data_IF_742745549071
#
_entry.id   IF_742745549071
#
_cell.length_a   1.000
_cell.length_b   1.000
_cell.length_c   1.000
_cell.angle_alpha   90.00
_cell.angle_beta   90.00
_cell.angle_gamma   90.00
#
_symmetry.space_group_name_H-M   'P 1'
#
loop_
_entity.id
_entity.type
_entity.pdbx_description
1 polymer ?
#
# COMPACT_ATOMS: atom_id res chain seq x y z
N UNK A 1 17.91 46.89 39.42
CA UNK A 1 18.52 46.62 38.48
C UNK A 1 19.23 45.73 37.75
N UNK A 2 18.20 44.43 37.35
CA UNK A 2 18.72 43.54 36.15
C UNK A 2 18.00 42.62 36.16
N UNK A 3 17.40 42.80 35.32
CA UNK A 3 16.94 41.48 34.64
C UNK A 3 17.07 40.78 33.26
N UNK A 4 17.74 39.12 33.65
CA UNK A 4 17.77 38.90 32.33
C UNK A 4 16.30 38.27 31.42
N UNK A 5 16.47 38.75 30.29
CA UNK A 5 15.26 38.08 29.24
C UNK A 5 16.20 36.98 28.55
N UNK A 6 15.94 35.87 29.20
CA UNK A 6 16.13 34.45 28.09
C UNK A 6 15.00 34.59 26.63
N UNK A 7 16.16 35.04 25.75
CA UNK A 7 15.39 35.08 24.29
C UNK A 7 15.14 33.63 23.93
N UNK A 8 13.79 33.17 23.47
CA UNK A 8 13.61 31.89 23.04
C UNK A 8 14.43 31.97 20.92
N UNK A 9 15.52 31.37 20.76
CA UNK A 9 15.94 31.03 19.67
C UNK A 9 15.34 30.02 19.05
N UNK A 10 14.25 29.86 18.32
CA UNK A 10 13.88 29.42 17.06
C UNK A 10 14.64 28.87 16.46
N UNK A 11 15.35 27.16 16.84
CA UNK A 11 16.05 26.43 15.77
C UNK A 11 14.52 26.84 14.40
N UNK A 12 15.04 27.49 13.35
CA UNK A 12 14.96 26.96 12.01
C UNK A 12 15.09 25.95 11.48
N UNK A 13 14.17 24.60 11.49
CA UNK A 13 14.57 23.31 10.93
C UNK A 13 14.98 23.59 9.76
N UNK A 14 15.60 23.22 8.89
CA UNK A 14 15.98 23.69 7.33
C UNK A 14 14.30 22.21 6.67
N UNK A 15 13.52 23.09 6.42
CA UNK A 15 12.42 21.91 5.47
C UNK A 15 12.95 21.95 4.31
N UNK A 16 12.51 20.43 3.83
CA UNK A 16 13.07 19.99 2.88
C UNK A 16 12.66 21.03 1.62
N UNK A 17 13.81 21.28 0.22
CA UNK A 17 13.13 21.95 -0.93
C UNK A 17 12.02 21.40 -1.61
N UNK A 18 11.17 21.30 -1.82
CA UNK A 18 10.15 20.90 -2.67
C UNK A 18 10.31 21.48 -4.12
N UNK A 19 10.32 20.46 -4.70
CA UNK A 19 10.57 21.14 -5.92
C UNK A 19 9.40 22.13 -7.08
N UNK A 20 8.67 21.88 -6.20
CA UNK A 20 7.17 22.78 -6.56
C UNK A 20 6.46 23.40 -4.83
N UNK A 21 6.24 24.81 -4.85
CA UNK A 21 5.42 25.84 -4.03
C UNK A 21 4.74 26.15 -4.29
N UNK A 22 3.86 26.87 -3.66
CA UNK A 22 3.10 28.01 -4.52
C UNK A 22 2.68 29.10 -4.59
N UNK A 23 4.37 29.87 -5.15
CA UNK A 23 4.83 30.58 -6.27
C UNK A 23 4.87 29.92 -7.42
N UNK A 24 4.71 28.90 -7.97
CA UNK A 24 4.92 28.11 -8.89
C UNK A 24 3.80 28.96 -10.37
N UNK A 25 3.77 28.88 -11.25
CA UNK A 25 2.88 29.77 -12.66
C UNK A 25 1.80 28.50 -12.68
N UNK A 26 0.56 28.85 -11.47
CA UNK A 26 -0.46 27.97 -11.32
C UNK A 26 -1.69 28.21 -12.33
N UNK A 27 -2.30 27.36 -13.15
CA UNK A 27 -3.09 27.39 -13.82
C UNK A 27 -4.35 26.73 -13.94
N UNK A 28 -5.24 27.02 -13.79
CA UNK A 28 -6.48 26.14 -13.55
C UNK A 28 -7.09 25.57 -15.23
N UNK A 29 -7.66 24.12 -15.21
CA UNK A 29 -8.69 23.78 -16.08
C UNK A 29 -9.74 23.38 -15.71
N UNK A 30 -10.58 23.29 -16.31
CA UNK A 30 -12.69 23.40 -16.04
C UNK A 30 -13.43 22.34 -16.54
N UNK A 31 -13.56 21.25 -15.65
CA UNK A 31 -14.81 20.86 -16.31
C UNK A 31 -15.65 20.50 -15.83
N UNK A 32 -17.32 20.11 -16.08
CA UNK A 32 -18.25 20.14 -15.58
C UNK A 32 -18.08 19.63 -14.01
N UNK A 33 -17.40 18.64 -13.68
CA UNK A 33 -17.15 18.62 -12.30
C UNK A 33 -15.98 18.25 -11.93
N UNK A 34 -15.09 18.71 -12.39
CA UNK A 34 -13.55 19.20 -12.18
C UNK A 34 -12.94 20.72 -12.18
N UNK A 35 -12.31 21.23 -10.88
CA UNK A 35 -11.40 22.32 -11.62
C UNK A 35 -9.69 21.36 -10.90
N UNK A 36 -9.16 21.40 -11.96
CA UNK A 36 -7.86 20.66 -12.19
C UNK A 36 -6.80 22.37 -12.21
N UNK A 37 -5.78 22.42 -11.04
CA UNK A 37 -5.02 23.62 -10.69
C UNK A 37 -3.67 22.57 -10.80
N UNK A 38 -2.76 22.93 -11.95
CA UNK A 38 -1.04 22.31 -12.34
C UNK A 38 -0.20 23.53 -12.05
N UNK A 39 0.82 23.54 -12.21
CA UNK A 39 1.61 24.13 -12.50
C UNK A 39 1.98 24.13 -13.99
N UNK A 40 2.40 25.31 -14.34
CA UNK A 40 2.68 25.30 -16.27
C UNK A 40 3.46 24.16 -17.06
N UNK A 41 4.46 24.01 -16.08
CA UNK A 41 5.45 22.41 -16.43
C UNK A 41 4.61 21.41 -16.77
N UNK A 42 3.30 21.37 -15.93
CA UNK A 42 2.49 20.52 -16.12
C UNK A 42 1.60 19.99 -16.61
N UNK A 43 1.43 21.32 -17.66
CA UNK A 43 0.09 21.25 -18.53
C UNK A 43 -0.28 20.29 -19.49
N UNK A 44 1.00 19.51 -20.12
CA UNK A 44 1.07 18.48 -21.09
C UNK A 44 0.59 17.09 -19.99
N UNK A 45 0.41 17.04 -19.15
CA UNK A 45 -0.19 15.73 -17.73
C UNK A 45 -1.35 16.27 -17.74
N UNK A 46 -1.43 17.41 -17.13
CA UNK A 46 -2.64 17.92 -16.67
C UNK A 46 -3.99 17.78 -17.90
N UNK A 47 -3.58 18.15 -19.31
CA UNK A 47 -4.78 17.67 -20.26
C UNK A 47 -4.81 17.01 -20.29
N UNK A 48 -4.05 16.03 -20.70
CA UNK A 48 -4.19 14.30 -20.87
C UNK A 48 -5.15 13.70 -19.65
N UNK A 49 -4.92 14.34 -18.00
CA UNK A 49 -5.38 13.48 -17.45
C UNK A 49 -6.93 14.00 -17.48
N UNK A 50 -7.21 15.46 -17.64
CA UNK A 50 -8.34 16.20 -17.19
C UNK A 50 -9.25 15.76 -18.50
N UNK A 51 -8.82 15.54 -19.89
CA UNK A 51 -9.41 15.14 -20.83
C UNK A 51 -10.66 13.69 -20.13
N UNK A 52 -10.21 12.80 -19.34
CA UNK A 52 -10.72 11.81 -19.10
C UNK A 52 -11.43 11.93 -17.53
N UNK A 53 -11.26 12.95 -17.20
CA UNK A 53 -11.65 12.70 -15.44
C UNK A 53 -13.19 12.81 -15.37
N UNK A 54 -14.20 13.07 -16.49
CA UNK A 54 -15.63 12.93 -16.59
C UNK A 54 -15.82 11.49 -16.65
N UNK A 55 -15.60 10.92 -18.01
CA UNK A 55 -15.90 9.47 -18.49
C UNK A 55 -15.15 8.71 -17.29
N UNK A 56 -14.26 8.52 -16.23
CA UNK A 56 -13.55 8.05 -15.19
C UNK A 56 -14.63 8.71 -14.17
N UNK A 57 -15.05 9.60 -13.87
CA UNK A 57 -16.43 9.68 -12.84
C UNK A 57 -17.29 8.94 -13.11
N UNK A 58 -17.73 9.19 -14.15
CA UNK A 58 -19.32 8.04 -14.76
C UNK A 58 -18.82 6.45 -14.92
N UNK A 59 -17.96 6.31 -14.76
CA UNK A 59 -17.30 4.51 -14.88
C UNK A 59 -17.38 4.37 -13.17
N UNK A 60 -16.61 5.07 -12.12
CA UNK A 60 -16.69 4.77 -10.64
C UNK A 60 -18.17 5.13 -10.13
N UNK A 61 -18.81 5.80 -10.81
CA UNK A 61 -20.29 6.41 -10.34
C UNK A 61 -21.02 5.27 -10.71
N UNK A 62 -20.87 4.48 -11.25
CA UNK A 62 -21.84 3.17 -11.73
C UNK A 62 -21.35 1.84 -11.03
N UNK A 63 -20.09 1.74 -10.98
CA UNK A 63 -19.40 0.89 -10.25
C UNK A 63 -19.51 0.99 -8.63
N UNK A 64 -19.59 2.21 -8.06
CA UNK A 64 -19.68 2.16 -6.64
C UNK A 64 -21.01 2.52 -5.74
N UNK A 65 -21.78 3.01 -7.23
CA UNK A 65 -23.97 3.76 -6.47
C UNK A 65 -23.88 4.32 -5.71
N UNK A 66 -23.18 5.68 -6.17
CA UNK A 66 -22.82 6.93 -5.60
C UNK A 66 -23.05 7.85 -6.22
N UNK A 67 -23.22 9.19 -6.46
CA UNK A 67 -23.22 10.45 -7.70
C UNK A 67 -22.88 11.68 -6.05
N UNK A 68 -20.99 11.94 -5.95
CA UNK A 68 -21.15 12.67 -5.70
C UNK A 68 -21.73 14.22 -6.12
N UNK A 69 -22.36 15.35 -5.52
CA UNK A 69 -22.97 16.52 -5.76
C UNK A 69 -21.99 17.57 -5.89
N UNK A 70 -20.62 17.12 -5.65
CA UNK A 70 -19.83 18.46 -5.62
C UNK A 70 -18.83 18.54 -6.66
N UNK A 71 -18.28 19.63 -7.33
CA UNK A 71 -17.22 19.73 -7.89
C UNK A 71 -15.85 19.78 -7.31
N UNK A 72 -14.91 18.67 -7.81
CA UNK A 72 -13.92 18.03 -7.34
C UNK A 72 -12.65 19.20 -7.37
N UNK A 73 -11.83 19.75 -6.73
CA UNK A 73 -10.59 20.27 -6.66
C UNK A 73 -9.59 19.26 -7.21
N UNK A 74 -8.84 19.52 -8.00
CA UNK A 74 -7.87 18.34 -8.08
C UNK A 74 -6.46 18.82 -8.41
N UNK A 75 -5.14 19.06 -7.98
CA UNK A 75 -4.04 19.59 -7.70
C UNK A 75 -3.28 18.02 -8.33
N UNK A 76 -2.29 18.95 -9.45
CA UNK A 76 -1.35 18.18 -9.67
C UNK A 76 0.17 18.91 -9.66
N UNK A 77 0.90 18.05 -9.17
CA UNK A 77 2.01 17.85 -7.93
C UNK A 77 2.67 17.14 -8.24
N UNK A 78 4.10 17.15 -8.06
CA UNK A 78 5.02 16.27 -7.89
C UNK A 78 6.51 16.97 -7.65
N UNK A 79 6.20 16.64 -6.17
CA UNK A 79 7.19 17.71 -5.44
C UNK A 79 8.40 16.92 -5.32
N UNK A 80 8.40 15.49 -5.15
CA UNK A 80 9.56 14.40 -4.94
C UNK A 80 10.11 13.78 -5.82
N UNK A 81 9.42 13.74 -7.58
CA UNK A 81 9.31 12.55 -8.67
C UNK A 81 9.17 11.07 -8.22
N UNK A 82 8.19 10.80 -7.04
CA UNK A 82 7.43 9.92 -6.64
C UNK A 82 5.93 9.57 -7.31
N UNK A 83 6.03 8.01 -7.12
CA UNK A 83 4.76 7.81 -7.47
C UNK A 83 3.69 7.98 -6.66
N UNK A 84 2.42 8.66 -6.23
CA UNK A 84 1.76 8.94 -5.31
C UNK A 84 0.37 9.63 -5.64
N UNK A 85 -0.65 9.40 -5.26
CA UNK A 85 -1.53 9.96 -5.36
C UNK A 85 -2.91 9.98 -3.76
N UNK A 86 -3.77 11.36 -3.25
CA UNK A 86 -4.47 11.43 -2.23
C UNK A 86 -5.70 11.71 -2.75
N UNK A 87 -6.92 11.32 -2.48
CA UNK A 87 -7.83 11.61 -2.01
C UNK A 87 -8.21 12.22 -0.69
N UNK A 88 -8.94 13.62 -0.79
CA UNK A 88 -9.45 14.19 0.60
C UNK A 88 -11.06 14.34 0.53
N UNK A 89 -11.75 13.63 1.34
CA UNK A 89 -12.96 13.07 1.01
C UNK A 89 -13.72 14.16 2.03
N UNK A 90 -13.62 15.60 1.69
CA UNK A 90 -14.06 16.64 2.82
C UNK A 90 -15.74 16.77 2.14
N UNK A 91 -16.73 17.05 2.41
CA UNK A 91 -17.95 16.87 2.41
C UNK A 91 -18.17 18.33 2.30
N UNK A 92 -18.55 18.75 0.92
CA UNK A 92 -19.02 19.72 0.29
C UNK A 92 -17.50 20.97 -0.25
N UNK A 93 -16.30 19.82 -0.25
CA UNK A 93 -14.82 20.38 -0.87
C UNK A 93 -14.20 19.44 -1.01
N UNK A 94 -14.54 18.36 -1.59
CA UNK A 94 -13.78 17.49 -1.93
C UNK A 94 -12.83 17.27 -2.81
N UNK A 95 -11.44 17.13 -2.84
CA UNK A 95 -10.15 17.36 -3.25
C UNK A 95 -9.27 15.57 -3.36
N UNK A 96 -8.32 16.06 -4.84
CA UNK A 96 -7.80 14.76 -5.22
C UNK A 96 -6.17 15.73 -5.38
N UNK A 97 -4.69 14.88 -5.23
CA UNK A 97 -3.85 15.41 -5.26
C UNK A 97 -3.32 14.16 -6.43
N UNK A 98 -2.85 14.31 -7.24
CA UNK A 98 -2.11 13.37 -8.19
C UNK A 98 -0.52 13.56 -8.60
N UNK A 99 0.47 13.05 -8.72
CA UNK A 99 1.82 12.90 -8.62
C UNK A 99 1.92 12.71 -9.83
N UNK A 100 2.64 13.24 -10.68
CA UNK A 100 3.03 12.69 -12.22
C UNK A 100 3.56 12.19 -12.58
N UNK A 101 4.67 11.58 -11.44
CA UNK A 101 6.06 10.20 -12.07
C UNK A 101 5.49 8.85 -11.58
N UNK A 102 5.55 8.27 -12.45
CA UNK A 102 4.47 7.16 -12.68
C UNK A 102 5.79 6.18 -11.82
N UNK A 103 5.59 4.82 -11.37
CA UNK A 103 5.96 3.92 -10.64
C UNK A 103 6.91 3.02 -11.28
N UNK A 104 7.81 2.95 -11.45
CA UNK A 104 8.95 1.44 -11.66
C UNK A 104 8.40 -0.39 -12.08
N UNK A 105 8.29 -0.35 -12.66
CA UNK A 105 8.18 -1.88 -13.00
C UNK A 105 7.88 -2.85 -11.93
N UNK A 106 9.20 -2.79 -11.21
CA UNK A 106 9.09 -3.39 -9.59
C UNK A 106 8.34 -2.89 -8.47
N UNK A 107 7.69 -1.68 -8.58
CA UNK A 107 6.70 -1.73 -7.86
C UNK A 107 5.21 -2.12 -7.83
N UNK A 108 4.51 -2.58 -6.35
CA UNK A 108 3.62 -3.14 -6.51
C UNK A 108 2.26 -2.55 -7.31
N UNK A 109 2.41 -0.88 -7.78
CA UNK A 109 2.16 -0.22 -8.75
C UNK A 109 2.24 0.04 -9.87
N UNK A 110 3.29 -1.20 -10.18
CA UNK A 110 3.74 -1.23 -11.47
C UNK A 110 3.20 -1.84 -12.62
N UNK A 111 1.92 -2.21 -12.14
CA UNK A 111 1.18 -2.73 -13.47
C UNK A 111 -0.32 -1.89 -13.66
N UNK A 112 -0.02 -1.24 -14.86
CA UNK A 112 -0.97 0.16 -15.54
C UNK A 112 -0.36 0.16 -16.91
N UNK A 113 -1.70 0.07 -17.47
CA UNK A 113 -1.37 0.53 -18.84
C UNK A 113 -1.23 2.25 -19.28
N UNK A 114 -2.18 3.05 -18.06
CA UNK A 114 -1.71 4.47 -18.45
C UNK A 114 -2.11 5.14 -16.52
N UNK A 115 -1.10 5.51 -16.69
CA UNK A 115 -0.75 6.38 -14.66
C UNK A 115 -1.96 6.86 -13.97
N UNK A 116 -1.96 8.14 -15.00
CA UNK A 116 -3.01 8.98 -14.79
C UNK A 116 -4.07 8.41 -14.74
N UNK A 117 -4.79 7.58 -15.84
CA UNK A 117 -6.09 6.62 -15.45
C UNK A 117 -6.40 6.00 -14.01
N UNK A 118 -4.91 5.12 -13.69
CA UNK A 118 -4.87 4.23 -12.59
C UNK A 118 -5.42 5.32 -11.14
N UNK A 119 -3.99 6.41 -11.22
CA UNK A 119 -4.27 6.98 -10.29
C UNK A 119 -5.85 7.73 -10.03
N UNK A 120 -6.19 8.02 -11.30
CA UNK A 120 -7.86 8.65 -10.98
C UNK A 120 -8.95 7.98 -11.04
N UNK A 121 -8.85 6.87 -11.20
CA UNK A 121 -9.72 6.13 -10.81
C UNK A 121 -9.64 5.62 -9.31
N UNK A 122 -8.49 5.30 -8.93
CA UNK A 122 -8.06 5.33 -7.37
C UNK A 122 -8.83 6.08 -6.70
N UNK A 123 -8.18 7.23 -7.03
CA UNK A 123 -9.06 8.37 -6.18
C UNK A 123 -10.47 9.32 -5.97
N UNK A 124 -10.56 8.88 -7.53
CA UNK A 124 -12.33 8.95 -6.98
C UNK A 124 -12.89 8.15 -7.03
N UNK A 125 -12.27 6.67 -6.82
CA UNK A 125 -13.13 6.08 -5.78
C UNK A 125 -13.44 6.42 -4.51
N UNK A 126 -11.86 6.86 -4.12
CA UNK A 126 -12.36 7.11 -2.45
C UNK A 126 -13.19 8.43 -2.56
N UNK A 127 -13.56 9.23 -3.30
CA UNK A 127 -14.37 10.37 -3.16
C UNK A 127 -15.66 9.74 -3.69
N UNK A 128 -15.90 8.64 -4.29
CA UNK A 128 -17.41 8.53 -4.32
C UNK A 128 -17.99 7.45 -3.87
N UNK A 129 -17.19 6.77 -2.82
CA UNK A 129 -17.59 6.07 -1.52
C UNK A 129 -17.26 6.93 -0.21
N UNK A 130 -16.39 7.66 -0.18
CA UNK A 130 -16.69 8.03 1.24
C UNK A 130 -17.34 9.27 1.57
N UNK A 131 -17.54 10.12 0.46
CA UNK A 131 -18.20 11.48 0.22
C UNK A 131 -20.11 10.88 0.44
N UNK A 132 -20.30 9.47 0.23
CA UNK A 132 -21.78 9.34 0.71
C UNK A 132 -22.18 9.55 2.04
N UNK A 133 -23.03 10.36 2.15
CA UNK A 133 -23.63 11.43 3.28
C UNK A 133 -24.29 10.15 4.23
N UNK A 134 -24.41 9.97 5.42
CA UNK A 134 -25.65 9.89 6.24
C UNK A 134 -27.05 9.62 5.90
N UNK A 135 -27.94 8.87 6.24
CA UNK A 135 -29.30 8.76 6.08
C UNK A 135 -29.51 9.33 7.53
N UNK A 136 -28.95 9.12 8.80
CA UNK A 136 -29.60 9.86 9.70
C UNK A 136 -29.19 11.03 9.65
N UNK A 137 -30.60 11.47 10.71
CA UNK A 137 -30.85 13.05 10.52
C UNK A 137 -29.60 13.37 11.34
N UNK A 138 -29.60 12.91 13.03
CA UNK A 138 -28.89 13.67 13.69
C UNK A 138 -26.84 13.48 12.86
N UNK A 139 -26.66 12.48 12.73
CA UNK A 139 -25.48 12.07 11.49
C UNK A 139 -24.99 13.56 10.57
N UNK A 140 -26.45 13.66 9.96
CA UNK A 140 -26.44 14.93 8.71
C UNK A 140 -26.25 16.41 9.47
N UNK A 141 -26.55 16.47 10.86
CA UNK A 141 -26.70 17.70 11.51
C UNK A 141 -25.16 17.74 12.01
N UNK A 142 -24.48 16.87 12.52
CA UNK A 142 -23.19 16.17 13.02
C UNK A 142 -22.35 16.88 11.89
N UNK A 143 -22.50 16.22 10.58
CA UNK A 143 -21.32 16.58 9.46
C UNK A 143 -21.55 18.04 8.91
N UNK A 144 -22.54 18.78 9.55
CA UNK A 144 -22.14 20.41 9.45
C UNK A 144 -21.46 20.86 9.93
N UNK A 145 -20.86 20.68 11.47
CA UNK A 145 -19.73 21.30 12.22
C UNK A 145 -18.87 19.83 11.72
N UNK A 146 -18.14 18.75 11.82
CA UNK A 146 -16.98 17.94 11.09
C UNK A 146 -17.77 17.55 9.51
N UNK A 147 -16.79 18.28 8.64
CA UNK A 147 -17.22 17.93 7.00
C UNK A 147 -16.67 16.27 6.17
N UNK A 148 -16.99 15.54 7.41
CA UNK A 148 -16.14 14.41 7.36
C UNK A 148 -17.86 13.12 7.22
N UNK A 149 -17.57 12.20 5.81
CA UNK A 149 -18.36 11.12 5.66
C UNK A 149 -18.38 10.53 6.97
N UNK A 150 -19.71 9.29 6.96
CA UNK A 150 -19.42 7.96 7.79
C UNK A 150 -18.72 7.25 7.77
N UNK A 151 -18.65 6.87 6.70
CA UNK A 151 -17.24 5.94 5.92
C UNK A 151 -16.54 6.30 6.29
N UNK A 152 -15.92 7.63 5.60
CA UNK A 152 -14.34 8.17 6.20
C UNK A 152 -14.38 7.99 7.85
N UNK A 153 -15.10 8.52 8.81
CA UNK A 153 -14.81 8.27 10.53
C UNK A 153 -14.88 6.80 11.08
N UNK A 154 -15.50 5.71 10.28
CA UNK A 154 -15.65 4.55 10.87
C UNK A 154 -15.36 3.06 10.42
N UNK A 155 -14.49 3.51 8.85
CA UNK A 155 -14.43 2.61 8.08
C UNK A 155 -12.86 2.43 8.61
N UNK A 156 -12.50 1.20 8.30
CA UNK A 156 -10.46 0.70 8.78
C UNK A 156 -9.78 1.25 7.19
N UNK A 157 -8.75 1.20 7.78
CA UNK A 157 -8.10 1.75 6.36
C UNK A 157 -7.63 0.52 5.40
N UNK A 158 -7.84 -0.78 5.68
CA UNK A 158 -7.78 -2.27 4.84
C UNK A 158 -9.25 -1.98 4.14
N UNK A 159 -10.13 -1.51 4.58
CA UNK A 159 -11.46 -1.93 3.60
C UNK A 159 -12.02 -0.44 2.83
N UNK A 160 -11.11 0.94 3.34
CA UNK A 160 -11.08 1.70 2.13
C UNK A 160 -10.09 1.40 1.30
N UNK A 161 -8.92 1.29 1.69
CA UNK A 161 -7.51 1.38 0.57
C UNK A 161 -8.30 0.17 -0.49
N UNK A 162 -8.33 -1.08 0.04
CA UNK A 162 -8.95 -1.80 -0.46
C UNK A 162 -9.95 -2.31 -1.44
N UNK A 163 -10.97 -1.63 -1.36
CA UNK A 163 -11.85 -1.17 -1.97
C UNK A 163 -11.56 -0.49 -3.23
N UNK A 164 -10.66 0.55 -2.75
CA UNK A 164 -10.53 1.73 -3.98
C UNK A 164 -9.55 0.24 -5.10
N UNK A 165 -8.96 -0.12 -4.16
CA UNK A 165 -7.43 -1.09 -5.24
C UNK A 165 -8.81 -2.26 -5.98
N UNK A 166 -9.79 -2.78 -5.79
CA UNK A 166 -10.92 -3.50 -6.22
C UNK A 166 -11.11 -2.62 -7.40
N UNK A 167 -11.85 -1.93 -7.57
CA UNK A 167 -12.42 -0.67 -8.37
C UNK A 167 -11.25 -0.67 -9.26
N UNK A 168 -10.25 -0.37 -9.13
CA UNK A 168 -8.65 0.18 -9.68
C UNK A 168 -8.98 -0.75 -10.43
N UNK A 169 -8.37 -2.18 -10.29
CA UNK A 169 -8.76 -3.63 -11.03
C UNK A 169 -9.82 -3.52 -12.07
N UNK A 170 -10.73 -3.40 -11.59
CA UNK A 170 -11.81 -4.03 -12.45
C UNK A 170 -12.71 -2.93 -13.77
N UNK A 171 -12.41 -1.29 -13.18
CA UNK A 171 -12.37 -0.53 -14.35
C UNK A 171 -10.98 -0.13 -15.42
N UNK A 172 -9.80 -0.74 -14.92
CA UNK A 172 -8.82 -0.10 -16.00
C UNK A 172 -8.31 -1.69 -16.45
N UNK A 173 -9.12 -3.07 -15.92
CA UNK A 173 -8.06 -4.16 -16.41
C UNK A 173 -6.32 -4.32 -16.02
N UNK A 174 -5.88 -3.28 -15.14
CA UNK A 174 -4.77 -3.65 -14.95
C UNK A 174 -4.78 -3.21 -13.25
N UNK A 175 -3.43 -2.17 -12.58
CA UNK A 175 -3.70 -2.17 -11.11
C UNK A 175 -3.39 -3.07 -10.22
N UNK A 176 -2.93 -2.98 -9.51
CA UNK A 176 -2.62 -4.33 -8.24
C UNK A 176 -3.43 -5.63 -8.67
N UNK A 177 -4.78 -5.54 -8.89
CA UNK A 177 -5.66 -6.67 -8.72
C UNK A 177 -5.19 -7.93 -9.26
N UNK A 178 -4.36 -6.93 -11.22
CA UNK A 178 -4.66 -8.33 -12.20
C UNK A 178 -3.21 -7.95 -11.84
N UNK A 179 -2.00 -7.09 -11.25
CA UNK A 179 -0.65 -7.68 -11.53
C UNK A 179 -0.29 -8.62 -10.67
N UNK A 180 1.01 -9.65 -11.51
CA UNK A 180 1.72 -11.16 -10.86
C UNK A 180 2.11 -10.38 -9.45
N UNK A 181 2.45 -9.52 -9.12
CA UNK A 181 3.76 -9.08 -7.69
C UNK A 181 2.72 -9.53 -7.02
N UNK A 182 1.26 -8.82 -6.84
CA UNK A 182 0.45 -8.98 -6.24
C UNK A 182 0.09 -10.53 -5.15
N UNK A 183 -0.04 -10.63 -6.80
CA UNK A 183 -0.33 -12.39 -6.34
C UNK A 183 1.02 -13.33 -5.80
N UNK A 184 2.26 -12.97 -6.19
CA UNK A 184 3.17 -13.45 -5.86
C UNK A 184 3.23 -13.02 -4.75
N UNK A 185 3.39 -11.99 -3.52
CA UNK A 185 3.77 -11.46 -2.33
C UNK A 185 2.47 -12.15 -1.49
N UNK A 186 1.52 -12.48 -2.08
CA UNK A 186 0.29 -12.77 -1.05
C UNK A 186 0.69 -14.03 -0.80
N UNK A 187 1.09 -15.13 -1.92
CA UNK A 187 1.19 -16.34 -2.17
C UNK A 187 2.62 -16.53 -1.00
N UNK A 188 3.89 -15.89 -1.20
CA UNK A 188 4.99 -15.92 -0.34
C UNK A 188 4.65 -16.22 0.87
N UNK A 189 4.13 -15.03 1.07
CA UNK A 189 3.64 -14.58 2.75
C UNK A 189 2.58 -15.65 3.35
N UNK A 190 1.90 -16.61 2.47
CA UNK A 190 0.98 -17.26 3.15
C UNK A 190 1.41 -18.75 3.25
N UNK A 191 2.74 -18.99 2.28
CA UNK A 191 3.53 -19.59 2.61
C UNK A 191 4.25 -20.19 3.72
N UNK A 192 4.97 -18.72 3.87
CA UNK A 192 5.91 -18.69 4.75
C UNK A 192 4.89 -18.68 6.48
N UNK A 193 3.81 -18.58 6.21
CA UNK A 193 3.04 -18.55 7.57
C UNK A 193 3.22 -16.87 8.25
N UNK A 194 3.27 -15.78 7.61
CA UNK A 194 3.72 -14.57 7.38
C UNK A 194 2.12 -13.82 7.24
N UNK A 195 1.40 -13.88 6.37
CA UNK A 195 0.53 -13.82 6.69
C UNK A 195 -0.21 -12.28 7.60
N UNK A 196 -0.28 -10.78 7.55
CA UNK A 196 -0.82 -10.19 8.75
C UNK A 196 -2.28 -10.79 9.53
N UNK A 197 -2.18 -10.74 10.89
CA UNK A 197 -3.38 -10.84 11.52
C UNK A 197 -4.38 -9.64 11.45
N UNK A 198 -5.80 -9.83 11.65
CA UNK A 198 -6.75 -8.18 11.24
C UNK A 198 -6.22 -7.07 11.59
N UNK A 199 -5.62 -7.24 12.79
CA UNK A 199 -5.15 -5.99 13.61
C UNK A 199 -4.30 -5.31 12.95
N UNK A 200 -3.69 -5.69 12.09
CA UNK A 200 -2.18 -5.13 11.52
C UNK A 200 -2.58 -5.11 10.37
N UNK A 201 -3.75 -5.73 9.54
CA UNK A 201 -4.12 -5.27 8.00
C UNK A 201 -4.33 -4.05 7.66
N UNK A 202 -4.81 -2.93 8.39
CA UNK A 202 -4.52 -1.57 8.57
C UNK A 202 -3.09 -0.74 8.73
N UNK A 203 -2.37 -1.00 9.99
CA UNK A 203 -1.53 -0.56 10.37
C UNK A 203 0.04 -1.07 10.61
N UNK A 204 -0.02 -1.88 10.03
CA UNK A 204 1.88 -3.24 10.39
C UNK A 204 2.74 -2.54 9.71
N UNK A 205 2.63 -1.13 10.05
CA UNK A 205 4.52 -0.27 9.34
C UNK A 205 5.66 -1.04 10.11
N UNK A 206 5.20 -1.58 10.76
CA UNK A 206 6.87 -2.09 11.63
C UNK A 206 7.65 -3.56 10.98
N UNK A 207 6.31 -4.40 9.82
CA UNK A 207 6.35 -5.45 8.66
C UNK A 207 6.98 -4.57 7.45
N UNK A 208 7.71 -5.53 6.57
CA UNK A 208 7.70 -5.39 5.90
C UNK A 208 6.95 -5.38 4.44
N UNK A 209 6.50 -3.81 3.73
CA UNK A 209 5.30 -3.81 3.15
C UNK A 209 4.04 -4.00 3.90
N UNK A 210 3.58 -4.07 5.13
CA UNK A 210 2.81 -3.84 5.86
C UNK A 210 2.26 -3.10 5.98
N UNK A 211 2.42 -1.51 5.40
CA UNK A 211 1.60 -0.36 4.97
C UNK A 211 0.86 -0.61 3.42
N UNK A 212 1.53 -1.88 2.65
CA UNK A 212 1.01 -1.83 1.30
C UNK A 212 0.10 -2.93 1.72
N UNK A 213 -0.38 -3.41 2.61
CA UNK A 213 -1.09 -4.85 2.84
C UNK A 213 -3.07 -4.45 3.05
N UNK A 214 -2.96 -3.23 3.39
CA UNK A 214 -4.45 -2.58 3.43
C UNK A 214 -4.77 -2.60 1.63
N UNK A 215 -3.93 -2.37 1.00
CA UNK A 215 -4.31 -2.27 -0.70
C UNK A 215 -3.92 -4.10 -1.36
N UNK A 216 -2.91 -4.72 -0.69
CA UNK A 216 -3.13 -6.15 -1.53
C UNK A 216 -3.59 -7.46 -0.75
N UNK A 217 -3.85 -7.66 0.34
CA UNK A 217 -4.57 -8.01 1.41
C UNK A 217 -5.86 -8.04 1.40
N UNK A 218 -5.87 -6.26 1.41
CA UNK A 218 -7.07 -5.97 1.87
C UNK A 218 -8.34 -6.09 0.56
N UNK A 219 -7.78 -6.06 -0.66
CA UNK A 219 -8.24 -6.08 -2.13
C UNK A 219 -8.73 -7.39 -2.10
N UNK A 220 -7.94 -8.08 -2.37
CA UNK A 220 -8.07 -10.07 -1.81
C UNK A 220 -8.86 -10.27 -1.22
N UNK A 221 -8.71 -9.66 0.24
CA UNK A 221 -10.09 -9.85 1.12
C UNK A 221 -11.10 -9.29 0.68
N UNK A 222 -11.80 -8.91 0.19
CA UNK A 222 -13.05 -7.98 -0.61
C UNK A 222 -13.62 -8.51 -1.37
N UNK A 223 -12.41 -9.44 -2.71
CA UNK A 223 -12.72 -10.07 -3.59
C UNK A 223 -13.18 -11.25 -2.93
N UNK A 224 -12.64 -12.24 -2.30
CA UNK A 224 -12.94 -13.46 -1.52
C UNK A 224 -14.33 -13.10 -0.79
N UNK A 225 -14.75 -12.15 -0.11
CA UNK A 225 -15.59 -11.37 0.00
C UNK A 225 -16.89 -11.31 -0.73
N UNK A 226 -16.65 -10.80 -2.23
CA UNK A 226 -17.97 -10.37 -2.57
C UNK A 226 -17.81 -11.99 -3.62
N UNK A 227 -17.03 -12.70 -4.08
CA UNK A 227 -17.06 -14.19 -4.45
C UNK A 227 -18.15 -15.06 -3.41
N UNK A 228 -18.40 -14.78 -2.23
CA UNK A 228 -19.31 -15.71 -1.39
C UNK A 228 -20.60 -15.23 -0.89
N UNK A 229 -20.57 -13.54 -0.93
CA UNK A 229 -21.66 -13.12 -0.79
C UNK A 229 -22.55 -12.38 -1.49
N UNK A 230 -22.15 -12.69 -3.12
CA UNK A 230 -22.60 -12.13 -4.14
C UNK A 230 -22.21 -11.15 -4.99
N UNK A 231 -22.56 -10.85 -6.08
CA UNK A 231 -21.98 -9.57 -7.01
C UNK A 231 -22.98 -8.06 -5.68
N UNK A 232 -21.70 -7.07 -5.77
CA UNK A 232 -22.80 -5.78 -5.28
C UNK A 232 -22.84 -5.90 -3.89
N UNK A 233 -22.19 -7.11 -2.97
CA UNK A 233 -22.19 -6.89 -1.32
C UNK A 233 -21.32 -6.20 -1.08
N UNK A 234 -20.61 -5.76 -1.49
CA UNK A 234 -19.76 -4.48 -1.22
C UNK A 234 -20.35 -3.01 -0.96
N UNK A 235 -21.40 -3.12 -2.09
CA UNK A 235 -22.26 -2.06 -2.46
C UNK A 235 -23.10 -1.83 -1.46
N UNK A 236 -23.24 -2.89 -0.64
CA UNK A 236 -24.47 -2.68 0.63
C UNK A 236 -23.97 -2.88 1.88
N UNK A 237 -22.30 -2.78 2.12
CA UNK A 237 -21.63 -2.40 3.17
C UNK A 237 -21.77 -1.03 3.31
N UNK A 238 -21.60 -0.06 2.04
CA UNK A 238 -21.85 1.58 1.90
C UNK A 238 -23.34 2.17 2.69
N UNK A 239 -24.38 1.19 1.96
CA UNK A 239 -25.46 1.12 2.47
C UNK A 239 -26.09 1.03 3.83
N UNK A 240 -25.47 0.28 4.29
CA UNK A 240 -25.63 -0.12 5.76
C UNK A 240 -24.77 0.62 6.80
N UNK A 241 -23.93 0.96 6.16
CA UNK A 241 -23.01 2.08 6.98
C UNK A 241 -23.62 3.39 7.02
N UNK A 242 -24.12 3.85 5.92
CA UNK A 242 -24.77 5.37 5.79
C UNK A 242 -26.31 5.08 5.88
N UNK A 243 -26.69 4.18 6.41
CA UNK A 243 -28.51 3.89 6.92
C UNK A 243 -28.75 4.98 7.97
N UNK A 244 -30.19 5.10 7.85
CA UNK A 244 -30.63 5.56 8.68
C UNK A 244 -30.43 5.35 10.63
N UNK A 245 -30.77 3.91 10.60
CA UNK A 245 -30.38 3.29 11.30
C UNK A 245 -28.44 3.22 12.30
N UNK A 246 -27.85 4.03 13.01
CA UNK A 246 -26.82 4.27 13.11
C UNK A 246 -26.23 2.99 13.25
N UNK A 247 -24.79 2.96 13.16
CA UNK A 247 -24.18 0.78 13.28
C UNK A 247 -22.72 1.46 13.07
N UNK A 248 -21.91 0.54 13.73
CA UNK A 248 -20.63 0.66 14.16
C UNK A 248 -20.07 -0.23 12.63
N UNK A 249 -19.09 -0.22 12.20
CA UNK A 249 -18.43 -0.96 10.95
C UNK A 249 -18.76 -2.51 11.29
N UNK A 250 -18.39 -3.01 12.35
CA UNK A 250 -18.63 -4.44 12.23
C UNK A 250 -20.14 -4.76 12.10
N UNK A 251 -20.89 -4.02 13.11
CA UNK A 251 -22.48 -3.88 12.82
C UNK A 251 -23.34 -4.36 11.35
N UNK A 252 -22.38 -3.06 10.14
CA UNK A 252 -22.68 -3.03 8.93
C UNK A 252 -21.70 -4.37 8.36
N UNK A 253 -20.93 -4.78 8.43
CA UNK A 253 -20.49 -5.45 7.96
C UNK A 253 -20.84 -7.13 8.24
N UNK A 254 -21.12 -7.15 9.33
CA UNK A 254 -21.99 -8.55 9.84
C UNK A 254 -22.80 -9.01 9.33
N UNK A 255 -23.94 -7.54 8.96
CA UNK A 255 -25.07 -7.69 8.60
C UNK A 255 -25.13 -7.99 6.86
N UNK A 256 -23.70 -7.75 6.27
CA UNK A 256 -23.71 -8.36 5.27
C UNK A 256 -23.17 -9.23 4.61
N UNK A 257 -21.78 -10.13 5.29
CA UNK A 257 -21.31 -10.97 5.46
C UNK A 257 -21.36 -12.22 6.55
N UNK A 258 -22.43 -11.99 6.76
CA UNK A 258 -23.32 -12.38 8.28
C UNK A 258 -21.86 -13.63 9.34
N UNK A 259 -20.79 -12.53 9.59
CA UNK A 259 -19.88 -13.08 10.39
C UNK A 259 -18.99 -11.59 10.45
N UNK A 260 -18.06 -11.63 11.48
CA UNK A 260 -16.81 -10.59 11.93
C UNK A 260 -15.80 -10.38 11.16
N UNK A 261 -15.43 -9.10 10.68
CA UNK A 261 -14.70 -9.05 9.72
C UNK A 261 -13.38 -9.63 10.00
N UNK A 262 -13.12 -9.87 11.25
CA UNK A 262 -11.75 -10.22 12.13
C UNK A 262 -11.72 -11.51 11.34
N UNK A 263 -12.93 -12.65 12.04
CA UNK A 263 -13.02 -14.13 11.81
C UNK A 263 -13.48 -14.79 10.39
N UNK A 264 -13.91 -13.34 9.65
CA UNK A 264 -14.07 -13.92 8.35
C UNK A 264 -12.38 -13.93 7.54
N UNK A 265 -11.46 -13.09 8.39
CA UNK A 265 -10.33 -12.87 7.30
C UNK A 265 -9.51 -13.64 7.97
N UNK A 266 -9.73 -14.23 8.98
CA UNK A 266 -8.62 -15.33 9.93
C UNK A 266 -9.15 -17.05 8.86
N UNK A 267 -10.72 -16.48 8.50
CA UNK A 267 -11.09 -18.04 7.17
C UNK A 267 -10.32 -17.57 6.13
N UNK A 268 -10.29 -16.22 5.67
CA UNK A 268 -9.95 -15.86 4.59
C UNK A 268 -7.87 -16.53 4.28
N UNK A 269 -7.23 -15.90 5.55
CA UNK A 269 -6.08 -16.30 5.90
C UNK A 269 -5.36 -18.18 5.40
N UNK A 270 -6.70 -18.66 6.26
CA UNK A 270 -6.28 -20.22 6.50
C UNK A 270 -6.57 -20.71 4.80
N UNK A 271 -7.23 -20.30 4.03
CA UNK A 271 -7.75 -20.26 3.26
C UNK A 271 -6.60 -20.31 1.79
N UNK A 272 -6.31 -19.15 1.60
CA UNK A 272 -5.03 -18.81 1.06
C UNK A 272 -3.74 -19.53 1.60
N UNK A 273 -3.44 -19.28 2.94
CA UNK A 273 -2.23 -20.49 3.59
C UNK A 273 -2.34 -21.61 2.87
N UNK A 274 -3.64 -22.87 2.92
CA UNK A 274 -3.94 -23.92 2.41
C UNK A 274 -3.54 -23.86 0.69
N UNK A 275 -4.10 -23.11 -0.02
CA UNK A 275 -4.48 -23.08 -1.27
C UNK A 275 -2.81 -22.86 -1.74
N UNK A 276 -2.18 -21.83 -1.43
CA UNK A 276 -0.60 -21.75 -1.27
C UNK A 276 0.62 -22.36 -1.77
N UNK A 277 0.24 -23.32 -0.63
CA UNK A 277 0.57 -24.68 0.32
C UNK A 277 0.86 -25.92 -0.41
N UNK A 278 -0.49 -25.94 -1.01
CA UNK A 278 -0.97 -26.54 -1.88
C UNK A 278 -0.48 -26.76 -3.17
N UNK A 279 -0.11 -25.77 -3.91
CA UNK A 279 -0.01 -25.13 -5.16
C UNK A 279 1.56 -25.40 -5.25
N UNK A 280 2.43 -25.03 -4.08
CA UNK A 280 3.78 -25.91 -3.83
C UNK A 280 4.00 -26.72 -3.39
N UNK A 281 2.69 -28.32 -2.71
CA UNK A 281 3.03 -29.49 -2.92
C UNK A 281 2.84 -29.81 -4.35
N UNK A 282 1.71 -28.99 -5.55
CA UNK A 282 1.95 -29.52 -6.50
C UNK A 282 2.80 -29.75 -7.83
N UNK A 283 3.72 -28.18 -7.37
CA UNK A 283 4.72 -28.08 -8.04
C UNK A 283 6.20 -28.46 -7.68
N UNK A 284 6.15 -29.89 -6.49
CA UNK A 284 7.37 -30.59 -6.50
C UNK A 284 7.97 -31.06 -7.51
N UNK A 285 9.21 -30.67 -7.83
CA UNK A 285 10.15 -31.22 -9.16
C UNK A 285 9.95 -30.47 -10.06
N UNK A 286 9.14 -29.56 -10.35
CA UNK A 286 8.97 -28.50 -11.52
C UNK A 286 9.87 -27.23 -11.10
N UNK A 287 9.80 -26.73 -9.91
CA UNK A 287 10.41 -25.51 -9.58
C UNK A 287 11.86 -25.93 -10.05
N UNK A 288 12.15 -24.04 -10.48
CA UNK A 288 13.66 -24.34 -10.76
C UNK A 288 14.06 -23.41 -9.34
N UNK A 289 14.95 -24.67 -8.50
CA UNK A 289 15.30 -24.71 -7.09
C UNK A 289 16.71 -24.37 -6.84
N UNK A 290 16.75 -22.93 -6.53
CA UNK A 290 17.96 -22.64 -6.52
C UNK A 290 18.31 -22.75 -4.60
N UNK A 291 19.35 -22.51 -4.26
CA UNK A 291 20.24 -22.48 -2.95
C UNK A 291 20.11 -21.24 -2.47
N UNK A 292 19.43 -20.93 -1.68
CA UNK A 292 19.28 -19.31 -0.59
C UNK A 292 20.89 -18.90 -0.85
N UNK A 293 21.21 -17.81 -1.54
CA UNK A 293 22.47 -17.30 -1.90
C UNK A 293 22.62 -16.07 -0.93
N UNK A 294 21.98 -15.62 -0.21
CA UNK A 294 22.14 -14.18 0.81
C UNK A 294 20.40 -14.77 1.65
N UNK A 295 20.69 -14.60 3.13
CA UNK A 295 19.60 -13.69 3.37
C UNK A 295 19.61 -12.24 3.90
N UNK A 296 18.48 -11.50 3.57
CA UNK A 296 18.74 -9.90 3.42
C UNK A 296 17.22 -9.74 4.26
N UNK A 297 17.40 -8.67 4.79
CA UNK A 297 16.47 -7.93 5.51
C UNK A 297 15.76 -6.97 4.70
N UNK A 298 14.17 -6.55 5.11
CA UNK A 298 13.82 -5.37 4.42
C UNK A 298 13.63 -5.23 2.66
N UNK A 299 13.72 -4.24 2.00
CA UNK A 299 13.65 -4.64 0.51
C UNK A 299 15.11 -4.69 0.03
N UNK A 300 14.99 -5.44 -0.93
CA UNK A 300 16.13 -5.35 -1.86
C UNK A 300 16.35 -5.38 -3.27
N UNK A 301 17.07 -4.62 -3.99
CA UNK A 301 17.03 -3.96 -5.59
C UNK A 301 17.32 -4.94 -6.35
N UNK A 302 17.00 -5.04 -7.60
CA UNK A 302 17.56 -5.93 -8.63
C UNK A 302 19.14 -6.09 -8.55
N UNK A 303 19.99 -7.40 -8.22
CA UNK A 303 20.80 -7.74 -8.33
C UNK A 303 21.83 -7.82 -9.46
N UNK A 304 23.11 -6.94 -9.77
CA UNK A 304 23.97 -6.85 -10.61
C UNK A 304 25.20 -7.53 -10.13
N UNK A 305 25.24 -8.50 -11.36
CA UNK A 305 27.02 -9.10 -11.35
C UNK A 305 28.18 -8.33 -12.20
N UNK A 306 29.11 -8.44 -11.82
CA UNK A 306 30.30 -7.77 -11.89
C UNK A 306 30.75 -8.54 -13.20
N UNK A 307 31.36 -7.85 -14.39
CA UNK A 307 31.49 -8.89 -15.50
C UNK A 307 32.55 -10.19 -15.14
N UNK A 308 33.07 -10.12 -14.16
CA UNK A 308 34.20 -11.37 -13.66
C UNK A 308 33.26 -12.51 -13.07
N UNK A 309 32.24 -12.16 -12.30
CA UNK A 309 31.34 -13.02 -11.86
C UNK A 309 31.77 -13.32 -10.53
N UNK A 310 32.77 -12.32 -9.62
CA UNK A 310 33.27 -12.06 -8.68
C UNK A 310 32.57 -11.85 -7.47
N UNK A 311 31.85 -10.37 -7.95
CA UNK A 311 31.22 -9.41 -7.22
C UNK A 311 29.41 -9.47 -7.56
N UNK A 312 28.73 -8.98 -6.92
CA UNK A 312 27.18 -8.65 -6.46
C UNK A 312 27.40 -7.55 -6.19
N UNK A 313 27.05 -6.48 -6.67
CA UNK A 313 26.12 -4.87 -6.28
C UNK A 313 24.42 -5.57 -6.38
N UNK A 314 24.09 -4.83 -4.48
CA UNK A 314 22.46 -4.55 -4.85
C UNK A 314 22.08 -3.32 -4.11
N UNK A 315 21.08 -3.00 -4.17
CA UNK A 315 20.60 -1.88 -3.15
C UNK A 315 19.84 -2.47 -2.14
N UNK A 316 20.18 -1.79 -0.83
CA UNK A 316 19.32 -2.49 0.25
C UNK A 316 18.90 -1.12 0.46
N UNK A 317 17.55 -1.76 1.10
CA UNK A 317 16.74 -0.38 1.78
C UNK A 317 16.80 -1.03 3.45
N UNK A 318 16.31 0.11 4.08
CA UNK A 318 15.78 -0.12 5.40
C UNK A 318 14.83 0.42 6.06
N UNK A 319 14.15 0.42 6.99
CA UNK A 319 13.05 0.95 7.34
C UNK A 319 13.41 2.65 7.98
N UNK A 320 14.43 2.78 8.43
CA UNK A 320 15.13 3.94 9.22
C UNK A 320 16.05 4.75 8.50
N UNK A 321 17.00 3.54 7.70
CA UNK A 321 18.40 4.52 6.98
C UNK A 321 17.51 4.76 5.68
N UNK A 322 18.77 5.41 5.34
CA UNK A 322 18.68 6.01 3.59
C UNK A 322 18.89 4.63 2.63
N UNK A 323 18.85 4.14 1.55
CA UNK A 323 19.29 3.46 0.75
C UNK A 323 20.22 3.67 0.33
N UNK A 324 21.27 2.30 0.64
CA UNK A 324 22.47 1.92 0.39
C UNK A 324 22.76 0.65 -0.86
N UNK A 325 23.61 1.06 -1.64
CA UNK A 325 24.85 0.48 -2.53
C UNK A 325 25.38 -0.76 -1.59
N UNK A 326 25.31 -1.70 -1.61
CA UNK A 326 25.79 -2.73 -0.89
C UNK A 326 26.79 -3.26 -2.37
N UNK A 327 27.56 -4.05 -2.29
CA UNK A 327 28.92 -5.15 -2.85
C UNK A 327 28.95 -5.82 -2.16
N UNK A 328 28.72 -7.43 -2.77
CA UNK A 328 29.00 -8.77 -1.81
C UNK A 328 29.85 -9.84 -2.49
N UNK A 329 31.05 -10.19 -2.44
CA UNK A 329 31.61 -11.42 -2.74
C UNK A 329 30.43 -12.77 -3.12
N UNK A 330 30.68 -13.46 -4.27
CA UNK A 330 30.03 -14.34 -4.87
C UNK A 330 30.79 -15.63 -4.43
N UNK A 331 31.39 -15.09 -4.05
CA UNK A 331 32.83 -16.63 -3.29
C UNK A 331 32.08 -16.98 -1.78
N UNK A 332 32.06 -18.02 -1.13
CA UNK A 332 31.56 -18.33 0.45
C UNK A 332 32.57 -17.70 1.28
N UNK A 333 31.88 -17.31 2.17
CA UNK A 333 32.46 -16.59 3.36
C UNK A 333 33.30 -17.86 4.21
N UNK A 334 34.62 -18.70 4.00
CA UNK A 334 34.81 -19.30 4.99
C UNK A 334 35.14 -18.89 6.44
N UNK A 335 35.92 -18.05 6.52
CA UNK A 335 36.21 -17.16 7.37
C UNK A 335 34.76 -17.18 8.15
N UNK A 336 34.00 -16.73 8.06
CA UNK A 336 32.53 -17.01 9.03
C UNK A 336 31.99 -18.01 9.30
N UNK A 337 32.23 -19.34 8.23
CA UNK A 337 32.28 -20.77 8.46
C UNK A 337 32.64 -21.49 9.42
N UNK A 338 33.91 -21.11 9.60
CA UNK A 338 35.32 -21.43 10.66
C UNK A 338 34.90 -20.75 11.83
N UNK A 339 34.44 -19.69 11.97
CA UNK A 339 34.02 -18.85 13.50
C UNK A 339 32.32 -19.31 13.90
N UNK A 340 31.15 -19.92 12.46
CA UNK A 340 30.23 -20.59 13.20
C UNK A 340 30.85 -21.78 13.98
N UNK A 341 31.30 -23.23 13.37
CA UNK A 341 31.84 -23.91 13.93
C UNK A 341 32.92 -24.17 15.14
N UNK A 342 33.66 -23.15 15.21
CA UNK A 342 34.53 -22.84 16.34
C UNK A 342 33.67 -22.27 17.35
N UNK A 343 32.58 -21.44 17.32
CA UNK A 343 31.17 -21.32 18.27
C UNK A 343 30.56 -22.09 18.84
N UNK A 344 30.19 -23.02 18.11
CA UNK A 344 29.61 -24.75 18.10
C UNK A 344 30.25 -25.24 19.42
N UNK A 345 31.57 -25.30 18.65
CA UNK A 345 32.68 -26.54 19.56
C UNK A 345 32.92 -25.50 20.89
N UNK A 346 32.93 -24.43 21.44
CA UNK A 346 33.38 -23.77 22.19
C UNK A 346 32.04 -23.96 23.75
N UNK A 347 30.87 -23.71 22.62
CA UNK A 347 30.00 -24.12 23.58
C UNK A 347 29.77 -25.57 23.79
N UNK A 348 29.96 -26.43 23.29
CA UNK A 348 30.05 -27.89 23.53
C UNK A 348 30.90 -28.29 24.43
N UNK A 349 32.13 -27.57 24.41
CA UNK A 349 33.46 -28.19 25.34
C UNK A 349 32.87 -27.49 26.58
N UNK A 350 32.39 -26.25 26.70
CA UNK A 350 32.14 -25.66 28.14
C UNK A 350 31.22 -26.12 28.27
N UNK A 351 29.90 -26.49 27.79
CA UNK A 351 28.99 -27.52 28.32
C UNK A 351 28.96 -29.11 28.03
N UNK A 352 29.19 -30.07 27.60
CA UNK A 352 29.05 -31.23 27.01
C UNK A 352 27.02 -31.56 26.91
N UNK A 353 26.20 -31.27 27.79
CA UNK A 353 25.03 -31.72 27.89
C UNK A 353 24.35 -30.05 26.44
N UNK A 354 24.68 -29.04 26.48
CA UNK A 354 24.28 -28.06 25.67
C UNK A 354 24.16 -28.36 24.17
N UNK A 355 22.97 -28.15 23.58
CA UNK A 355 22.40 -28.22 22.32
C UNK A 355 22.66 -26.77 21.20
N UNK A 356 24.00 -26.79 20.32
CA UNK A 356 23.99 -25.27 19.75
C UNK A 356 22.93 -25.43 19.14
N UNK A 357 22.84 -24.17 18.56
CA UNK A 357 21.80 -23.91 17.92
C UNK A 357 21.25 -24.07 16.28
N UNK A 358 20.48 -24.37 16.03
CA UNK A 358 20.36 -25.13 14.57
C UNK A 358 20.50 -23.78 13.91
N UNK A 359 21.46 -24.56 12.69
CA UNK A 359 21.21 -23.20 11.72
C UNK A 359 20.12 -23.02 10.50
N UNK A 360 19.75 -21.71 10.99
CA UNK A 360 18.13 -21.20 10.84
C UNK A 360 19.00 -20.61 8.97
N UNK A 361 20.05 -20.63 8.73
CA UNK A 361 20.35 -19.69 7.46
C UNK A 361 21.97 -19.63 6.85
N UNK A 362 22.57 -19.81 5.71
CA UNK A 362 23.87 -20.15 5.58
C UNK A 362 24.22 -18.67 5.82
N UNK A 363 25.18 -18.71 5.87
CA UNK A 363 26.52 -17.33 6.34
C UNK A 363 26.26 -16.38 5.13
N UNK A 364 25.97 -15.17 5.59
CA UNK A 364 25.93 -13.82 4.62
C UNK A 364 27.32 -14.12 3.97
N UNK A 365 26.90 -14.02 2.34
CA UNK A 365 28.00 -13.62 1.90
C UNK A 365 29.06 -12.32 2.60
N UNK A 366 30.27 -12.36 2.08
CA UNK A 366 31.20 -11.50 2.52
C UNK A 366 31.18 -10.00 1.94
N UNK A 367 30.34 -9.23 2.56
CA UNK A 367 30.18 -8.13 2.18
C UNK A 367 31.91 -7.01 1.84
N UNK A 368 31.40 -6.38 1.07
CA UNK A 368 32.81 -5.95 0.36
C UNK A 368 32.82 -4.56 0.46
N UNK A 369 31.72 -3.83 0.29
CA UNK A 369 31.25 -2.15 0.64
C UNK A 369 30.10 -2.23 1.01
#
# INVERSE_FOLDING_TARGET
MRGVLLGLSLLLLPLPALAQGPSADWRTLSTPHFRVHYPAESEAWAGRAAARLESIRERVIEEVGYVPPEVVDVLISDPVADANGMALPFLGWPRMVLWTSPPGPESVLGHYADWAELLVVHEQTHLVHLLRPSRNPLRQLLARLIPVGPIALGAPRWVTEGYATVVEGRLTGSGRPNGDLRASILRRWAQTGKLPSYGRLSSGSESWRGLSMAYLAGSAYLEWLEERAGPGSLRNLWARMTARRARSFEEAFEGVFGDSPADLYDRFRAELTWRALEAERLRQGEEQTGELWQDLSWSVGAPALSPDGERLAIVLDSRDDPAELAVFSTAPDEEAEKEWQKRREEILKRDPQDVPAVRTSREARKRLH
#
